data_IF_488945483441
#
_entry.id   IF_488945483441
#
_cell.length_a   1.000
_cell.length_b   1.000
_cell.length_c   1.000
_cell.angle_alpha   90.00
_cell.angle_beta   90.00
_cell.angle_gamma   90.00
#
_symmetry.space_group_name_H-M   'P 1'
#
loop_
_entity.id
_entity.type
_entity.pdbx_description
1 polymer ?
#
# COMPACT_ATOMS: atom_id res chain seq x y z
N UNK A 1 -2.75 -2.74 -17.17
CA UNK A 1 -1.39 -2.36 -16.80
C UNK A 1 -1.39 -1.61 -15.85
N UNK A 2 -0.26 -1.05 -14.94
CA UNK A 2 0.04 0.02 -14.50
C UNK A 2 0.98 0.88 -14.93
N UNK A 3 0.71 1.93 -15.54
CA UNK A 3 1.30 2.45 -16.34
C UNK A 3 1.17 4.49 -16.45
N UNK A 4 2.79 5.02 -16.12
CA UNK A 4 2.41 6.57 -15.85
C UNK A 4 1.42 6.64 -17.03
N UNK A 5 0.47 7.56 -16.85
CA UNK A 5 -0.50 8.43 -17.76
C UNK A 5 0.20 9.74 -18.09
N UNK A 6 1.40 9.95 -18.01
CA UNK A 6 2.41 11.28 -18.94
C UNK A 6 3.32 10.31 -19.01
N UNK A 7 4.67 9.37 -19.40
CA UNK A 7 5.05 8.58 -20.03
C UNK A 7 5.33 7.16 -20.53
N UNK A 8 3.88 6.44 -19.71
CA UNK A 8 3.72 5.03 -19.92
C UNK A 8 4.33 3.82 -19.55
N UNK A 9 5.40 4.35 -18.97
CA UNK A 9 6.07 3.32 -17.94
C UNK A 9 6.06 2.79 -16.74
N UNK A 10 6.06 1.86 -16.43
CA UNK A 10 5.56 0.62 -15.45
C UNK A 10 5.44 1.60 -14.32
N UNK A 11 4.46 1.66 -13.61
CA UNK A 11 4.64 2.15 -12.06
C UNK A 11 4.87 1.28 -10.73
N UNK A 12 5.80 1.13 -10.41
CA UNK A 12 6.09 0.42 -9.54
C UNK A 12 5.55 0.51 -8.06
N UNK A 13 4.98 -0.42 -6.89
CA UNK A 13 4.24 -0.08 -5.48
C UNK A 13 5.04 0.35 -4.91
N UNK A 14 6.34 0.05 -4.93
CA UNK A 14 7.37 0.37 -3.64
C UNK A 14 8.01 1.73 -4.16
N UNK A 15 7.60 2.47 -5.20
CA UNK A 15 7.78 4.12 -5.63
C UNK A 15 6.83 4.95 -4.65
N UNK A 16 6.18 4.49 -4.45
CA UNK A 16 4.84 4.93 -3.09
C UNK A 16 5.94 5.28 -1.96
N UNK A 17 6.55 6.55 -1.84
CA UNK A 17 7.14 6.76 -0.61
C UNK A 17 6.83 6.39 0.62
N UNK A 18 7.18 5.16 1.21
CA UNK A 18 6.77 4.77 3.05
C UNK A 18 6.68 5.91 4.03
N UNK A 19 6.95 7.32 3.83
CA UNK A 19 7.32 8.29 4.90
C UNK A 19 6.06 8.85 5.38
N UNK A 20 4.65 8.69 5.19
CA UNK A 20 3.41 8.91 5.00
C UNK A 20 2.67 8.93 3.75
N UNK A 21 1.66 8.02 3.73
CA UNK A 21 0.93 7.59 2.33
C UNK A 21 0.80 8.59 1.36
N UNK A 22 1.69 8.53 0.72
CA UNK A 22 1.93 9.46 -0.57
C UNK A 22 0.49 9.92 -1.17
N UNK A 23 -0.17 10.91 -0.87
CA UNK A 23 -0.76 11.44 -1.54
C UNK A 23 -0.50 12.05 -3.03
N UNK A 24 1.15 12.16 -3.07
CA UNK A 24 1.61 12.34 -4.09
C UNK A 24 3.00 11.56 -3.99
N UNK A 25 3.20 11.14 -5.26
CA UNK A 25 4.31 10.02 -5.15
C UNK A 25 5.13 10.79 -7.05
N UNK A 26 6.26 10.62 -7.23
CA UNK A 26 7.07 10.77 -8.52
C UNK A 26 7.35 9.15 -9.53
N UNK A 27 6.73 9.65 -10.38
CA UNK A 27 7.24 8.32 -11.88
C UNK A 27 8.85 8.40 -11.67
N UNK A 28 9.05 7.15 -11.90
CA UNK A 28 10.44 7.17 -11.81
C UNK A 28 10.97 7.37 -12.95
N UNK A 29 10.13 7.24 -14.36
CA UNK A 29 10.72 7.45 -15.53
C UNK A 29 10.77 8.99 -15.73
N UNK A 30 9.85 9.43 -16.05
CA UNK A 30 9.69 11.29 -15.88
C UNK A 30 9.57 12.13 -15.02
N UNK A 31 9.87 11.66 -13.79
CA UNK A 31 9.48 12.34 -12.60
C UNK A 31 8.64 13.25 -12.35
N UNK A 32 7.34 12.80 -13.27
CA UNK A 32 6.19 13.71 -12.91
C UNK A 32 5.60 13.46 -11.43
N UNK A 33 5.08 14.47 -10.80
CA UNK A 33 4.41 13.99 -9.58
C UNK A 33 2.81 13.07 -10.00
N UNK A 34 2.70 12.19 -9.43
CA UNK A 34 1.66 11.73 -9.41
C UNK A 34 0.40 11.57 -8.23
N UNK A 35 -0.69 11.83 -8.38
CA UNK A 35 -1.43 11.40 -7.06
C UNK A 35 -2.35 10.77 -7.40
N UNK A 36 -3.11 9.87 -6.14
CA UNK A 36 -3.93 8.80 -5.90
C UNK A 36 -5.23 9.13 -5.96
N UNK A 37 -6.64 8.81 -6.91
CA UNK A 37 -7.53 9.35 -6.63
C UNK A 37 -8.58 8.76 -5.12
N UNK A 38 -7.82 7.47 -5.01
CA UNK A 38 -8.89 6.59 -3.77
C UNK A 38 -7.99 6.52 -3.00
N UNK A 39 -7.25 7.44 -2.43
CA UNK A 39 -6.80 6.91 -0.98
C UNK A 39 -7.52 6.79 0.10
N UNK A 40 -8.52 7.15 0.03
CA UNK A 40 -9.74 6.73 1.16
C UNK A 40 -9.73 5.11 0.79
N UNK A 41 -9.76 4.14 0.06
CA UNK A 41 -9.92 2.88 -0.45
C UNK A 41 -8.70 2.16 0.72
N UNK A 42 -7.30 3.00 0.60
CA UNK A 42 -6.25 2.53 1.33
C UNK A 42 -6.61 2.39 2.48
N UNK A 43 -6.71 3.33 3.22
CA UNK A 43 -7.33 3.83 4.21
C UNK A 43 -8.41 2.52 5.00
N UNK A 44 -9.47 2.21 4.20
CA UNK A 44 -10.46 2.02 4.55
C UNK A 44 -10.02 -0.07 4.65
N UNK A 45 -9.22 -0.29 3.33
CA UNK A 45 -8.59 -1.90 4.17
C UNK A 45 -7.47 -1.79 4.78
N UNK A 46 -6.54 -1.01 5.23
CA UNK A 46 -5.58 -1.47 5.97
C UNK A 46 -6.40 -0.97 7.40
N UNK A 47 -7.50 -0.14 8.01
CA UNK A 47 -7.90 -0.59 9.30
C UNK A 47 -9.12 -1.86 9.30
N UNK A 48 -9.35 -2.32 8.21
CA UNK A 48 -9.97 -3.04 8.50
C UNK A 48 -8.98 -4.52 8.26
N UNK A 49 -7.92 -4.63 7.78
CA UNK A 49 -6.53 -5.41 8.15
C UNK A 49 -6.49 -5.39 9.90
N UNK A 50 -5.77 -4.08 10.05
CA UNK A 50 -5.76 -3.96 11.77
C UNK A 50 -6.64 -4.40 12.44
N UNK A 51 -7.83 -4.22 12.28
CA UNK A 51 -9.43 -4.98 13.03
C UNK A 51 -8.90 -6.09 13.03
N UNK A 52 -8.60 -7.11 11.98
CA UNK A 52 -8.79 -8.32 11.54
C UNK A 52 -7.36 -9.06 12.26
N UNK A 53 -6.46 -8.42 12.38
CA UNK A 53 -4.93 -9.17 12.72
C UNK A 53 -4.58 -9.16 13.81
N UNK A 54 -5.22 -7.69 14.74
CA UNK A 54 -5.02 -7.82 16.21
C UNK A 54 -5.40 -9.02 16.65
N UNK A 55 -6.76 -8.99 16.67
CA UNK A 55 -7.29 -10.51 17.46
C UNK A 55 -7.04 -12.08 17.35
N UNK A 56 -6.33 -11.92 16.15
CA UNK A 56 -5.95 -13.32 15.47
C UNK A 56 -4.18 -13.13 16.23
N UNK A 57 -3.20 -12.20 16.69
CA UNK A 57 -2.19 -12.04 17.22
C UNK A 57 -1.99 -12.55 18.66
N UNK A 58 -3.61 -11.69 19.38
CA UNK A 58 -3.79 -11.64 20.75
C UNK A 58 -3.89 -13.10 21.11
N UNK A 59 -5.09 -13.23 20.18
CA UNK A 59 -6.03 -15.14 20.81
C UNK A 59 -4.96 -16.12 20.30
N UNK A 60 -4.20 -15.88 19.29
CA UNK A 60 -3.39 -17.16 18.91
C UNK A 60 -2.40 -17.76 19.66
N UNK A 61 -2.21 -18.39 20.28
CA UNK A 61 -0.93 -19.16 21.65
C UNK A 61 0.24 -19.35 21.12
N UNK A 62 -0.32 -20.00 19.96
CA UNK A 62 1.60 -20.07 19.12
C UNK A 62 2.20 -19.12 18.59
N UNK A 63 1.78 -17.51 18.61
CA UNK A 63 1.73 -16.93 18.18
C UNK A 63 2.19 -15.95 19.40
N UNK A 64 1.77 -15.96 20.46
CA UNK A 64 2.03 -15.23 21.94
C UNK A 64 3.04 -15.47 22.34
N UNK A 65 3.24 -16.89 22.96
CA UNK A 65 4.01 -17.60 23.25
C UNK A 65 5.58 -17.63 22.52
N UNK A 66 5.56 -17.47 21.30
CA UNK A 66 6.56 -17.86 20.45
C UNK A 66 7.62 -15.81 19.95
N UNK A 67 6.25 -15.06 20.91
CA UNK A 67 6.94 -13.40 20.30
C UNK A 67 6.55 -13.36 19.12
N UNK A 68 6.08 -14.47 17.94
CA UNK A 68 5.52 -13.80 16.64
C UNK A 68 4.68 -12.49 16.69
N UNK A 69 3.93 -11.88 16.76
CA UNK A 69 3.09 -10.80 16.94
C UNK A 69 3.49 -10.05 15.94
N UNK A 70 4.73 -8.99 16.22
CA UNK A 70 5.14 -7.94 15.40
C UNK A 70 5.49 -8.50 13.67
N UNK A 71 6.28 -9.76 13.84
CA UNK A 71 6.74 -10.19 12.78
C UNK A 71 5.66 -10.91 11.87
N UNK A 72 4.31 -10.92 12.36
CA UNK A 72 3.38 -11.51 11.80
C UNK A 72 2.99 -10.22 10.91
N UNK A 73 2.61 -9.59 11.89
CA UNK A 73 1.75 -8.01 11.62
C UNK A 73 2.51 -7.50 10.48
N UNK A 74 3.85 -7.23 10.84
CA UNK A 74 4.39 -6.62 9.44
C UNK A 74 4.59 -7.36 8.28
N UNK A 75 4.67 -8.68 8.24
CA UNK A 75 4.53 -9.57 7.67
C UNK A 75 3.52 -9.01 6.42
N UNK A 76 2.35 -9.34 6.84
CA UNK A 76 0.75 -9.28 6.77
C UNK A 76 1.00 -7.86 5.83
N UNK A 77 1.37 -6.69 6.90
CA UNK A 77 1.07 -5.34 6.39
C UNK A 77 1.57 -5.29 5.04
N UNK A 78 3.15 -5.71 4.75
CA UNK A 78 3.84 -6.15 3.26
C UNK A 78 2.98 -6.34 2.20
N UNK A 79 2.05 -7.65 2.61
CA UNK A 79 1.52 -8.43 1.43
C UNK A 79 0.06 -7.84 1.49
N UNK A 80 -0.48 -7.13 2.14
CA UNK A 80 -2.10 -5.98 2.19
C UNK A 80 -1.01 -4.59 1.33
N UNK A 81 -0.25 -4.35 1.91
CA UNK A 81 0.21 -3.16 0.76
C UNK A 81 0.44 -3.72 -0.42
N UNK A 82 1.17 -3.98 -0.82
CA UNK A 82 1.84 -4.88 -2.17
C UNK A 82 0.47 -5.02 -2.57
N UNK A 83 -0.71 -5.91 -2.22
CA UNK A 83 -1.76 -5.85 -3.19
C UNK A 83 -2.50 -4.94 -3.26
N UNK A 84 -3.25 -3.82 -2.32
CA UNK A 84 -3.62 -2.32 -2.51
C UNK A 84 -2.81 -1.76 -3.38
N UNK A 85 -1.45 -1.48 -2.67
CA UNK A 85 -0.82 -0.78 -4.05
C UNK A 85 -0.71 -0.94 -5.60
N UNK A 86 -0.62 -2.52 -5.64
CA UNK A 86 -1.31 -3.07 -7.59
C UNK A 86 -2.47 -2.19 -7.66
N UNK A 87 -3.42 -2.72 -6.82
CA UNK A 87 -5.04 -2.10 -7.46
C UNK A 87 -4.69 -0.83 -7.47
N UNK A 88 -4.10 0.41 -6.69
CA UNK A 88 -4.58 1.33 -6.44
C UNK A 88 -3.67 2.12 -7.55
N UNK A 89 -2.47 1.59 -8.07
CA UNK A 89 -1.77 1.88 -9.55
C UNK A 89 -2.25 1.66 -10.35
N UNK A 90 -3.24 0.81 -10.89
CA UNK A 90 -4.26 1.19 -11.79
C UNK A 90 -4.32 2.25 -12.67
N UNK A 91 -4.26 2.46 -13.56
CA UNK A 91 -4.46 3.91 -14.79
C UNK A 91 -5.55 4.79 -14.24
N UNK A 92 -6.86 4.33 -13.93
CA UNK A 92 -8.07 5.03 -13.77
C UNK A 92 -7.78 5.21 -12.29
N UNK A 93 -6.93 4.84 -11.19
CA UNK A 93 -6.65 5.53 -9.59
C UNK A 93 -5.83 6.37 -9.90
N UNK A 94 -4.62 6.62 -10.70
CA UNK A 94 -3.63 7.85 -10.81
C UNK A 94 -4.06 8.93 -11.46
N UNK A 95 -3.48 10.02 -11.17
CA UNK A 95 -3.91 11.16 -11.95
C UNK A 95 -2.56 12.05 -11.77
N UNK A 96 -2.39 12.72 -12.79
CA UNK A 96 -1.13 13.55 -12.80
C UNK A 96 -1.32 14.71 -11.83
N UNK A 97 -0.55 14.96 -10.88
CA UNK A 97 -1.05 16.47 -9.76
C UNK A 97 -0.05 17.58 -10.53
N UNK A 98 -1.84 18.34 -10.76
CA UNK A 98 -1.78 19.72 -11.24
C UNK A 98 -0.75 20.98 -10.10
#
# INVERSE_FOLDING_TARGET
MNKCPNCQQKLNPFSLSFAAFPVYFKCNGCKTRLTLKRVKAFWLTYLLYSVIILPIVVHTPFINNNNLGLPVMIAGAFVLYYFVANYLLRQENVAIYK
#
